data_IF_229058573018
#
_entry.id   IF_229058573018
#
_cell.length_a   1.000
_cell.length_b   1.000
_cell.length_c   1.000
_cell.angle_alpha   90.00
_cell.angle_beta   90.00
_cell.angle_gamma   90.00
#
_symmetry.space_group_name_H-M   'P 1'
#
loop_
_entity.id
_entity.type
_entity.pdbx_description
1 polymer ?
#
# COMPACT_ATOMS: atom_id res chain seq x y z
N UNK A 1 -0.29 -4.45 15.22
CA UNK A 1 -1.77 -4.06 14.88
C UNK A 1 -1.39 -3.65 13.40
N UNK A 2 -2.45 -4.40 12.33
CA UNK A 2 -2.18 -3.73 11.09
C UNK A 2 -2.94 -2.47 11.19
N UNK A 3 -2.72 -1.25 10.49
CA UNK A 3 -3.13 -0.12 10.01
C UNK A 3 -4.42 -0.36 9.05
N UNK A 4 -5.97 -0.03 9.68
CA UNK A 4 -6.92 0.20 8.55
C UNK A 4 -7.25 1.29 8.51
N UNK A 5 -8.73 2.04 7.61
CA UNK A 5 -9.49 2.79 8.00
C UNK A 5 -9.77 2.33 8.83
N UNK A 6 -10.04 3.06 10.00
CA UNK A 6 -10.50 2.25 11.51
C UNK A 6 -10.13 1.65 12.25
N UNK A 7 -9.04 1.58 12.39
CA UNK A 7 -8.14 0.77 13.22
C UNK A 7 -8.99 0.26 14.54
N UNK A 8 -9.60 0.36 15.12
CA UNK A 8 -10.17 0.04 15.98
C UNK A 8 -12.04 -0.74 16.16
N UNK A 9 -13.26 0.21 14.57
CA UNK A 9 -13.69 0.24 14.46
C UNK A 9 -14.80 -0.61 13.20
N UNK A 10 -13.41 -1.45 12.93
CA UNK A 10 -14.03 -2.51 11.62
C UNK A 10 -14.20 -3.79 12.34
N UNK A 11 -14.73 -4.92 11.91
CA UNK A 11 -15.34 -5.97 12.18
C UNK A 11 -13.93 -7.07 12.28
N UNK A 12 -13.04 -6.45 11.20
CA UNK A 12 -11.72 -7.14 10.62
C UNK A 12 -10.61 -6.74 11.92
N UNK A 13 -10.76 -5.76 11.98
CA UNK A 13 -10.17 -5.30 13.42
C UNK A 13 -10.25 -5.48 14.89
N UNK A 14 -11.83 -6.00 15.06
CA UNK A 14 -11.92 -6.24 16.23
C UNK A 14 -11.60 -8.24 16.52
N UNK A 15 -11.67 -9.04 15.69
CA UNK A 15 -11.39 -10.52 15.54
C UNK A 15 -9.82 -10.09 15.36
N UNK A 16 -9.31 -9.26 14.58
CA UNK A 16 -7.80 -9.27 14.63
C UNK A 16 -6.94 -8.68 15.91
N UNK A 17 -8.00 -8.05 16.89
CA UNK A 17 -7.49 -7.81 18.24
C UNK A 17 -7.71 -8.89 19.13
N UNK A 18 -8.16 -9.73 18.89
CA UNK A 18 -9.22 -10.96 19.75
C UNK A 18 -7.47 -12.06 19.84
N UNK A 19 -7.29 -12.33 18.78
CA UNK A 19 -6.10 -13.32 17.97
C UNK A 19 -4.99 -12.75 18.21
N UNK A 20 -4.40 -11.18 18.01
CA UNK A 20 -3.17 -10.91 17.86
C UNK A 20 -3.05 -9.94 19.02
N UNK A 21 -3.61 -9.50 19.78
CA UNK A 21 -4.02 -8.44 21.00
C UNK A 21 -3.61 -9.35 22.16
N UNK A 22 -2.77 -8.14 23.17
CA UNK A 22 -3.00 -8.44 24.88
C UNK A 22 -3.88 -7.60 25.65
N UNK A 23 -4.37 -8.00 26.57
CA UNK A 23 -5.24 -7.55 27.49
C UNK A 23 -6.67 -6.79 26.69
N UNK A 24 -7.21 -6.26 27.63
CA UNK A 24 -8.58 -5.37 27.53
C UNK A 24 -8.64 -3.72 26.46
N UNK A 25 -7.57 -3.05 27.14
CA UNK A 25 -7.28 -1.89 26.33
C UNK A 25 -7.58 -1.77 25.34
N UNK A 26 -7.45 -2.38 24.40
CA UNK A 26 -7.76 -1.89 22.39
C UNK A 26 -9.37 -2.84 22.44
N UNK A 27 -9.55 -3.41 23.27
CA UNK A 27 -10.69 -4.41 22.83
C UNK A 27 -12.57 -2.88 23.91
N UNK A 28 -11.67 -2.07 24.70
CA UNK A 28 -12.20 -0.80 25.32
C UNK A 28 -12.28 0.25 24.27
N UNK A 29 -11.55 0.35 23.17
CA UNK A 29 -11.86 1.25 22.27
C UNK A 29 -12.38 0.62 21.10
N UNK A 30 -13.33 -0.27 21.06
CA UNK A 30 -14.15 -0.77 19.85
C UNK A 30 -15.18 0.08 19.97
N UNK A 31 -16.26 0.40 19.12
CA UNK A 31 -17.77 0.19 19.11
C UNK A 31 -18.11 -0.83 19.43
N UNK A 32 -19.49 -0.82 20.52
CA UNK A 32 -20.28 -1.54 20.86
C UNK A 32 -21.21 -2.73 19.72
N UNK A 33 -21.04 -2.02 18.40
CA UNK A 33 -21.65 -3.08 17.54
C UNK A 33 -20.80 -3.79 16.70
N UNK A 34 -19.13 -3.59 17.27
CA UNK A 34 -18.14 -4.59 16.41
C UNK A 34 -18.16 -5.89 17.06
N UNK A 35 -18.86 -5.98 18.15
CA UNK A 35 -18.40 -7.41 19.14
C UNK A 35 -18.68 -8.49 18.90
N UNK A 36 -19.85 -8.25 18.01
CA UNK A 36 -20.83 -9.86 17.86
C UNK A 36 -19.74 -10.61 16.90
N UNK A 37 -18.78 -9.94 16.12
CA UNK A 37 -18.31 -11.05 15.18
C UNK A 37 -16.62 -11.49 16.20
N UNK A 38 -16.49 -10.38 16.78
CA UNK A 38 -15.17 -11.31 17.88
C UNK A 38 -15.57 -12.05 18.94
N UNK A 39 -16.88 -12.83 19.34
CA UNK A 39 -17.79 -13.88 19.81
C UNK A 39 -16.75 -14.87 19.29
N UNK A 40 -16.85 -15.48 18.73
CA UNK A 40 -15.91 -16.74 18.12
C UNK A 40 -14.86 -16.79 18.72
N UNK A 41 -13.84 -15.70 18.15
CA UNK A 41 -12.89 -15.44 18.35
C UNK A 41 -12.11 -15.65 20.12
N UNK A 42 -13.06 -14.96 20.41
CA UNK A 42 -13.15 -14.55 21.87
C UNK A 42 -13.39 -16.18 23.04
N UNK A 43 -14.18 -16.87 22.12
CA UNK A 43 -14.76 -18.44 23.08
C UNK A 43 -13.57 -19.63 22.07
N UNK A 44 -12.81 -19.01 21.04
CA UNK A 44 -11.86 -19.85 20.80
C UNK A 44 -10.33 -20.61 21.60
N UNK A 45 -10.41 -21.82 21.92
CA UNK A 45 -9.41 -21.58 22.92
C UNK A 45 -7.24 -21.63 21.82
N UNK A 46 -7.72 -21.46 20.44
CA UNK A 46 -6.60 -21.33 19.86
C UNK A 46 -6.22 -19.88 20.18
N UNK A 47 -5.09 -19.82 20.23
CA UNK A 47 -4.31 -18.66 19.82
C UNK A 47 -3.05 -18.96 18.60
N UNK A 48 -2.81 -17.83 18.17
CA UNK A 48 -1.59 -18.05 16.94
C UNK A 48 -0.26 -17.61 17.78
N UNK A 49 0.62 -18.50 17.06
CA UNK A 49 1.99 -18.55 17.47
C UNK A 49 2.73 -17.46 18.00
N UNK A 50 3.67 -17.35 18.97
CA UNK A 50 3.85 -16.16 19.56
C UNK A 50 5.07 -15.24 18.78
N UNK A 51 5.51 -16.33 17.59
CA UNK A 51 6.52 -15.63 16.74
C UNK A 51 5.68 -14.69 15.70
N UNK A 52 4.62 -15.22 14.93
CA UNK A 52 3.62 -14.48 14.24
C UNK A 52 2.59 -13.15 14.84
N UNK A 53 2.33 -13.48 16.21
CA UNK A 53 1.97 -12.33 16.54
C UNK A 53 3.56 -11.17 17.46
N UNK A 54 3.99 -12.02 17.34
CA UNK A 54 5.36 -10.63 17.58
C UNK A 54 5.39 -9.88 16.21
N UNK A 55 5.73 -10.54 14.95
CA UNK A 55 5.11 -10.02 13.53
C UNK A 55 4.44 -9.23 13.47
N UNK A 56 2.95 -9.66 13.89
CA UNK A 56 1.58 -8.64 13.50
C UNK A 56 1.53 -7.59 14.41
N UNK A 57 2.25 -7.43 15.70
CA UNK A 57 2.83 -6.73 16.66
C UNK A 57 3.55 -5.29 16.22
N UNK A 58 4.54 -5.50 15.06
CA UNK A 58 5.67 -5.03 15.10
C UNK A 58 6.58 -5.09 16.20
N UNK A 59 7.03 -6.11 17.04
CA UNK A 59 7.71 -6.40 17.89
C UNK A 59 9.06 -6.83 17.35
N UNK A 60 9.70 -6.83 16.27
CA UNK A 60 10.59 -6.69 15.09
C UNK A 60 11.54 -5.81 15.36
N UNK A 61 12.46 -5.53 14.77
CA UNK A 61 12.96 -4.18 14.13
C UNK A 61 12.37 -3.85 13.08
N UNK A 62 12.82 -2.44 13.08
CA UNK A 62 12.14 -1.67 12.19
C UNK A 62 13.41 -0.74 11.37
N UNK A 63 12.80 -0.48 10.17
CA UNK A 63 11.84 -0.79 9.43
C UNK A 63 12.41 -1.97 8.62
N UNK A 64 11.14 -2.55 7.51
CA UNK A 64 11.39 -4.03 6.98
C UNK A 64 11.02 -3.32 5.43
N UNK A 65 10.89 -4.31 4.46
CA UNK A 65 10.24 -4.73 4.09
C UNK A 65 9.84 -6.09 3.62
N UNK A 66 8.55 -6.11 3.34
CA UNK A 66 7.81 -7.76 3.00
C UNK A 66 7.40 -7.46 1.63
N UNK A 67 7.57 -8.73 0.51
CA UNK A 67 7.44 -9.19 -0.52
C UNK A 67 5.81 -10.15 -0.34
N UNK A 68 4.99 -9.93 -0.95
CA UNK A 68 3.89 -10.92 -0.83
C UNK A 68 3.58 -10.92 -2.26
N UNK A 69 2.41 -12.74 -2.03
CA UNK A 69 1.78 -12.75 -3.27
C UNK A 69 0.82 -13.80 -3.13
N UNK A 70 -0.19 -13.38 -3.58
CA UNK A 70 -1.71 -14.60 -3.17
C UNK A 70 -2.64 -14.80 -4.65
N UNK A 71 -3.35 -15.80 -4.06
CA UNK A 71 -4.26 -15.86 -5.99
C UNK A 71 -5.31 -14.62 -5.92
N UNK A 72 -6.30 -14.66 -6.92
CA UNK A 72 -7.16 -14.18 -6.60
C UNK A 72 -8.32 -14.34 -5.79
N UNK A 73 -9.18 -13.41 -5.23
CA UNK A 73 -10.10 -13.76 -4.46
C UNK A 73 -11.15 -14.72 -5.33
N UNK A 74 -11.53 -15.66 -4.55
CA UNK A 74 -12.75 -16.52 -5.67
C UNK A 74 -12.48 -17.94 -6.19
N UNK A 75 -10.84 -17.36 -6.97
CA UNK A 75 -10.45 -18.34 -8.04
C UNK A 75 -10.06 -19.53 -7.70
N UNK A 76 -10.33 -20.78 -8.10
CA UNK A 76 -9.83 -22.20 -7.88
C UNK A 76 -8.16 -22.57 -8.31
N UNK A 77 -7.63 -20.77 -8.98
CA UNK A 77 -6.80 -20.58 -9.00
C UNK A 77 -5.44 -20.92 -8.44
N UNK A 78 -4.76 -21.40 -8.27
CA UNK A 78 -3.30 -21.94 -7.08
C UNK A 78 -2.75 -21.00 -6.96
N UNK A 79 -2.25 -19.48 -7.96
CA UNK A 79 -1.67 -18.97 -8.60
C UNK A 79 -0.97 -17.90 -7.92
N UNK A 80 0.53 -17.57 -8.49
CA UNK A 80 1.00 -16.61 -8.32
C UNK A 80 0.66 -15.31 -8.88
N UNK A 81 -0.13 -14.58 -8.61
CA UNK A 81 -0.95 -13.81 -9.66
C UNK A 81 -0.94 -13.08 -8.97
N UNK A 82 -0.89 -12.04 -7.86
CA UNK A 82 -1.37 -10.93 -7.32
C UNK A 82 -0.11 -10.59 -6.52
N UNK A 83 0.78 -9.52 -6.88
CA UNK A 83 2.10 -9.40 -6.00
C UNK A 83 2.31 -8.03 -5.64
N UNK A 84 2.68 -8.53 -4.10
CA UNK A 84 2.30 -7.03 -3.29
C UNK A 84 4.20 -6.37 -2.87
N UNK A 85 4.32 -5.31 -2.85
CA UNK A 85 5.66 -5.14 -1.81
C UNK A 85 4.70 -4.13 -0.73
N UNK A 86 5.46 -4.49 0.29
CA UNK A 86 5.22 -3.24 1.72
C UNK A 86 6.48 -2.99 2.00
N UNK A 87 7.08 -2.09 2.65
CA UNK A 87 7.14 -1.04 3.66
C UNK A 87 6.97 -0.74 4.68
N UNK A 88 7.65 -1.40 6.22
CA UNK A 88 6.84 -1.46 7.46
C UNK A 88 8.03 -0.65 8.41
N UNK A 89 7.67 0.83 8.97
CA UNK A 89 7.71 1.69 9.86
C UNK A 89 7.44 1.69 10.84
N UNK A 90 8.30 2.70 11.99
CA UNK A 90 7.62 2.96 13.25
C UNK A 90 6.06 3.74 13.05
N UNK A 91 6.56 4.33 12.06
CA UNK A 91 5.02 5.78 12.10
C UNK A 91 4.15 5.12 10.62
N UNK A 92 4.53 4.27 9.70
CA UNK A 92 3.64 4.48 9.03
C UNK A 92 3.75 2.94 8.26
N UNK A 93 3.02 2.24 7.33
CA UNK A 93 3.18 1.16 6.34
C UNK A 93 2.60 1.71 5.11
N UNK A 94 3.59 1.34 4.18
CA UNK A 94 3.28 1.68 2.63
C UNK A 94 3.18 -0.05 1.76
N UNK A 95 1.67 -0.25 1.19
CA UNK A 95 1.76 -1.07 0.45
C UNK A 95 1.30 -0.82 -1.00
N UNK A 96 1.82 -1.47 -1.97
CA UNK A 96 1.35 -1.71 -3.66
C UNK A 96 1.09 -2.98 -4.11
N UNK A 97 -0.27 -2.97 -4.47
CA UNK A 97 -0.64 -4.67 -5.39
C UNK A 97 -0.50 -4.15 -6.67
N UNK A 98 0.21 -5.25 -7.33
CA UNK A 98 0.28 -5.52 -8.63
C UNK A 98 -0.62 -6.31 -9.47
N UNK A 99 -1.74 -5.91 -10.38
CA UNK A 99 -2.65 -6.87 -10.84
C UNK A 99 -2.02 -7.47 -12.26
N UNK A 100 -2.30 -8.55 -12.75
CA UNK A 100 -1.89 -9.07 -14.05
C UNK A 100 -2.65 -8.36 -15.21
N UNK A 101 -3.61 -7.89 -15.03
CA UNK A 101 -4.89 -7.89 -15.82
C UNK A 101 -5.70 -6.72 -15.80
N UNK A 102 -6.01 -5.80 -16.95
CA UNK A 102 -6.55 -4.98 -17.03
C UNK A 102 -8.28 -5.46 -16.89
N UNK A 103 -8.92 -5.52 -16.06
CA UNK A 103 -10.44 -5.87 -16.21
C UNK A 103 -11.16 -4.37 -16.15
N UNK A 104 -12.21 -4.34 -16.81
CA UNK A 104 -13.53 -3.74 -17.57
C UNK A 104 -14.50 -3.97 -16.56
N UNK A 105 -14.77 -4.69 -16.40
CA UNK A 105 -16.38 -5.70 -15.25
C UNK A 105 -16.19 -4.46 -14.17
N UNK A 106 -17.15 -3.84 -13.97
CA UNK A 106 -17.42 -2.84 -12.39
C UNK A 106 -18.60 -3.32 -11.33
N UNK A 107 -19.26 -4.81 -12.20
CA UNK A 107 -20.30 -4.90 -11.18
C UNK A 107 -20.05 -6.74 -11.23
N UNK A 108 -21.00 -7.21 -9.88
CA UNK A 108 -20.50 -8.46 -10.25
C UNK A 108 -19.05 -8.88 -9.72
N UNK A 109 -18.10 -8.01 -8.89
CA UNK A 109 -16.72 -8.34 -9.57
C UNK A 109 -16.21 -7.77 -8.17
N UNK A 110 -15.80 -8.21 -7.47
CA UNK A 110 -14.46 -7.78 -6.35
C UNK A 110 -13.33 -6.65 -6.21
N UNK A 111 -13.43 -6.20 -8.00
CA UNK A 111 -12.26 -5.01 -8.07
C UNK A 111 -12.52 -3.91 -7.61
N UNK A 112 -13.75 -3.89 -7.29
CA UNK A 112 -13.98 -2.37 -6.39
C UNK A 112 -13.21 -2.50 -5.29
N UNK A 113 -13.06 -3.54 -4.49
CA UNK A 113 -12.44 -4.09 -2.81
C UNK A 113 -10.54 -3.86 -2.81
N UNK A 114 -9.95 -3.91 -4.11
CA UNK A 114 -8.88 -4.00 -3.70
C UNK A 114 -8.66 -2.85 -3.93
N UNK A 115 -7.89 -2.25 -2.87
CA UNK A 115 -6.87 -0.79 -2.82
C UNK A 115 -5.53 -1.12 -3.29
N UNK A 116 -5.06 -0.48 -4.47
CA UNK A 116 -3.84 -1.10 -5.35
C UNK A 116 -2.56 -0.17 -4.64
N UNK A 117 -2.88 0.68 -3.92
CA UNK A 117 -1.96 1.67 -3.10
C UNK A 117 -3.06 1.61 -1.67
N UNK A 118 -1.89 2.04 -0.68
CA UNK A 118 -2.24 2.60 0.73
C UNK A 118 -1.12 2.45 1.60
N UNK A 119 -1.09 3.86 1.53
CA UNK A 119 -0.01 4.66 2.89
C UNK A 119 -1.00 4.93 4.00
N UNK A 120 -0.92 3.96 5.46
CA UNK A 120 -1.35 3.83 6.73
C UNK A 120 -0.49 4.69 7.37
N UNK A 121 -0.80 5.80 8.28
CA UNK A 121 0.10 6.68 9.28
C UNK A 121 -0.42 6.01 10.63
N UNK A 122 0.48 5.91 11.14
CA UNK A 122 0.39 5.60 12.49
C UNK A 122 -0.01 7.11 12.87
N UNK A 123 -1.27 7.23 13.83
CA UNK A 123 -1.88 8.13 14.84
C UNK A 123 -0.88 7.98 16.14
N UNK A 124 -0.24 9.01 16.65
CA UNK A 124 0.36 8.69 18.00
C UNK A 124 -0.39 8.15 18.96
N UNK A 125 -1.37 8.68 19.13
CA UNK A 125 -2.46 8.52 20.28
C UNK A 125 -2.99 7.12 20.02
N UNK A 126 -3.25 6.29 18.81
CA UNK A 126 -3.21 5.05 18.66
C UNK A 126 -4.72 4.97 18.45
N UNK A 127 -5.48 6.10 18.17
CA UNK A 127 -6.65 5.79 18.07
C UNK A 127 -7.62 5.63 16.45
N UNK A 128 -6.83 6.88 15.67
CA UNK A 128 -7.74 7.09 13.93
C UNK A 128 -6.40 7.13 13.35
N UNK A 129 -5.60 6.06 12.82
CA UNK A 129 -4.46 5.88 11.45
C UNK A 129 -5.06 6.72 10.24
N UNK A 130 -4.19 7.60 10.26
CA UNK A 130 -4.65 8.23 8.65
C UNK A 130 -4.15 7.53 7.39
N UNK A 131 -5.27 7.10 6.57
CA UNK A 131 -4.84 6.31 5.02
C UNK A 131 -4.92 7.26 4.25
N UNK A 132 -3.96 7.22 3.45
CA UNK A 132 -3.78 7.89 2.16
C UNK A 132 -3.89 6.37 0.99
N UNK A 133 -4.97 7.42 -0.42
CA UNK A 133 -4.69 6.50 -1.04
C UNK A 133 -4.59 6.63 -2.56
N UNK A 134 -3.95 6.05 -3.52
CA UNK A 134 -3.44 6.74 -4.59
C UNK A 134 -4.00 5.80 -5.91
N UNK A 135 -4.56 6.08 -7.12
CA UNK A 135 -5.08 5.63 -8.41
C UNK A 135 -6.23 6.21 -9.35
N UNK A 136 -6.88 5.71 -10.04
CA UNK A 136 -7.90 5.94 -10.86
C UNK A 136 -8.62 5.61 -10.17
N UNK A 137 -10.18 5.92 -10.99
CA UNK A 137 -11.32 5.99 -10.14
C UNK A 137 -12.20 5.34 -11.41
N UNK A 138 -12.27 4.16 -11.56
CA UNK A 138 -13.10 3.15 -12.41
C UNK A 138 -13.80 1.89 -11.79
N UNK A 139 -12.96 1.19 -11.05
CA UNK A 139 -14.19 0.49 -10.43
C UNK A 139 -14.62 0.47 -9.14
N UNK A 140 -14.24 1.91 -8.76
CA UNK A 140 -15.43 2.05 -7.05
C UNK A 140 -15.09 3.45 -6.88
N UNK A 141 -15.45 4.09 -5.80
CA UNK A 141 -15.20 5.32 -5.39
C UNK A 141 -14.68 6.00 -5.30
N UNK A 142 -13.99 7.42 -5.45
CA UNK A 142 -12.96 7.89 -5.98
C UNK A 142 -11.55 7.72 -4.19
N UNK A 143 -12.54 7.86 -3.22
CA UNK A 143 -11.62 7.13 -2.06
C UNK A 143 -10.78 6.31 -2.44
N UNK A 144 -11.11 4.90 -3.03
CA UNK A 144 -10.49 3.64 -3.17
C UNK A 144 -10.36 3.20 -4.35
N UNK A 145 -10.84 4.04 -5.36
CA UNK A 145 -10.71 3.72 -6.63
C UNK A 145 -9.68 3.70 -7.25
N UNK A 146 -9.44 2.32 -8.39
CA UNK A 146 -8.24 1.99 -9.02
C UNK A 146 -9.02 2.18 -10.43
N UNK A 147 -8.33 2.03 -11.50
CA UNK A 147 -8.41 2.29 -13.35
C UNK A 147 -7.50 0.84 -13.56
N UNK A 148 -8.44 0.14 -14.69
CA UNK A 148 -7.34 -0.76 -15.28
C UNK A 148 -6.18 -0.50 -15.92
N UNK A 149 -5.67 0.91 -16.25
CA UNK A 149 -4.57 1.02 -16.39
C UNK A 149 -3.47 1.61 -15.48
N UNK A 150 -3.73 1.69 -14.15
CA UNK A 150 -2.94 1.68 -13.10
C UNK A 150 -2.00 0.84 -12.85
N UNK A 151 -0.60 1.67 -12.94
CA UNK A 151 0.63 0.74 -12.76
C UNK A 151 1.28 1.60 -11.61
N UNK A 152 1.81 0.62 -11.06
CA UNK A 152 3.07 0.89 -9.84
C UNK A 152 4.39 0.34 -10.05
N UNK A 153 5.20 1.20 -9.75
CA UNK A 153 6.94 0.54 -9.01
C UNK A 153 7.08 1.09 -7.37
N UNK A 154 7.44 0.67 -6.61
CA UNK A 154 7.58 0.47 -5.52
C UNK A 154 8.85 0.25 -5.04
N UNK A 155 10.12 1.02 -3.93
CA UNK A 155 10.82 0.93 -3.48
C UNK A 155 10.96 1.62 -1.87
N UNK A 156 10.85 0.91 -0.98
CA UNK A 156 10.81 1.69 0.41
C UNK A 156 9.76 2.25 0.49
N UNK A 157 10.02 3.84 0.96
CA UNK A 157 8.59 4.58 1.15
C UNK A 157 8.25 5.51 -0.28
N UNK A 158 8.94 5.05 -1.57
CA UNK A 158 9.14 5.90 -2.69
C UNK A 158 7.91 4.89 -4.21
N UNK A 159 7.32 5.54 -4.41
CA UNK A 159 6.35 4.78 -5.67
C UNK A 159 6.64 6.23 -6.46
N UNK A 160 6.31 5.25 -7.84
CA UNK A 160 5.79 5.90 -9.21
C UNK A 160 4.53 4.98 -9.30
N UNK A 161 3.73 5.96 -9.63
CA UNK A 161 2.66 5.16 -9.96
C UNK A 161 2.44 6.24 -11.76
N UNK A 162 1.86 5.36 -12.39
CA UNK A 162 1.79 5.98 -13.59
C UNK A 162 -0.01 5.15 -14.36
N UNK A 163 -0.73 6.04 -15.36
CA UNK A 163 -1.70 6.10 -15.83
C UNK A 163 -1.83 6.33 -16.98
N UNK A 164 -2.11 5.99 -18.00
CA UNK A 164 -1.50 6.13 -19.67
C UNK A 164 -2.75 5.67 -20.36
N UNK A 165 -4.01 6.58 -20.41
CA UNK A 165 -5.05 5.71 -21.08
C UNK A 165 -4.70 5.25 -22.76
N UNK A 166 -5.32 3.81 -22.98
CA UNK A 166 -5.70 3.22 -24.21
C UNK A 166 -7.22 4.06 -25.03
N UNK A 167 -6.99 3.96 -26.50
CA UNK A 167 -8.55 4.33 -26.58
C UNK A 167 -9.26 3.16 -26.27
N UNK A 168 -9.06 1.96 -25.77
CA UNK A 168 -10.18 1.06 -25.12
C UNK A 168 -10.54 1.31 -23.85
N UNK A 169 -9.67 2.07 -23.26
CA UNK A 169 -9.95 2.44 -22.21
C UNK A 169 -10.66 3.68 -22.14
N UNK A 170 -10.36 4.86 -22.99
CA UNK A 170 -11.59 5.87 -23.64
C UNK A 170 -12.78 5.27 -23.76
N UNK A 171 -13.00 4.36 -24.68
CA UNK A 171 -13.90 3.86 -24.97
C UNK A 171 -15.15 2.93 -24.01
N UNK A 172 -14.44 2.24 -23.01
CA UNK A 172 -15.27 1.89 -21.86
C UNK A 172 -15.77 2.53 -20.57
N UNK A 173 -15.01 4.00 -20.92
CA UNK A 173 -15.66 5.19 -20.42
C UNK A 173 -14.81 5.23 -18.85
N UNK A 174 -13.46 5.23 -19.01
CA UNK A 174 -12.29 5.12 -17.81
C UNK A 174 -12.36 6.56 -17.61
N UNK A 175 -12.42 7.12 -16.86
CA UNK A 175 -12.31 8.80 -16.36
C UNK A 175 -10.67 8.80 -16.80
N UNK A 176 -10.40 10.14 -17.32
CA UNK A 176 -9.27 10.60 -17.77
C UNK A 176 -8.32 11.77 -16.24
N UNK A 177 -8.14 10.84 -15.73
CA UNK A 177 -8.05 11.32 -14.36
C UNK A 177 -7.66 10.12 -13.23
N UNK A 178 -6.51 10.67 -11.82
CA UNK A 178 -6.36 10.01 -10.89
C UNK A 178 -5.97 10.67 -9.46
N UNK A 179 -6.08 10.17 -8.34
CA UNK A 179 -6.41 10.74 -7.63
C UNK A 179 -5.45 10.65 -5.90
N UNK A 180 -4.60 11.62 -5.84
CA UNK A 180 -3.64 11.66 -4.43
C UNK A 180 -5.27 11.72 -3.40
N UNK A 181 -5.47 10.52 -2.68
CA UNK A 181 -6.78 10.75 -1.46
C UNK A 181 -6.11 10.52 -0.03
N UNK A 182 -6.60 11.84 0.75
CA UNK A 182 -6.04 11.67 2.23
C UNK A 182 -7.17 12.82 2.99
N UNK A 183 -7.05 12.14 4.32
CA UNK A 183 -8.05 12.99 5.05
C UNK A 183 -8.07 14.64 5.25
N UNK A 184 -9.11 15.22 5.23
CA UNK A 184 -9.44 16.73 5.01
C UNK A 184 -9.23 17.11 5.98
N UNK A 185 -8.61 16.93 7.55
CA UNK A 185 -8.07 17.67 8.58
C UNK A 185 -6.52 17.95 8.47
N UNK A 186 -5.84 17.47 7.47
CA UNK A 186 -4.29 17.54 7.33
C UNK A 186 -4.49 18.98 6.07
N UNK A 187 -5.47 19.49 5.85
CA UNK A 187 -5.51 20.63 4.92
C UNK A 187 -4.86 21.07 3.84
N UNK A 188 -4.32 21.99 3.27
CA UNK A 188 -3.78 22.52 1.78
C UNK A 188 -2.40 21.62 2.23
N UNK A 189 -1.68 21.31 1.14
CA UNK A 189 -0.18 21.00 1.00
C UNK A 189 0.60 22.10 0.96
N UNK A 190 1.72 22.24 1.45
CA UNK A 190 2.85 23.03 0.93
C UNK A 190 3.38 22.88 -0.03
N UNK A 191 3.92 23.66 -0.82
CA UNK A 191 4.50 23.59 -2.03
C UNK A 191 6.08 23.91 -1.92
N UNK A 192 6.91 23.35 -2.59
CA UNK A 192 8.46 23.15 -2.72
C UNK A 192 8.43 22.90 -4.37
N UNK A 193 8.69 23.98 -4.51
CA UNK A 193 9.49 23.70 -6.53
C UNK A 193 7.93 22.76 -7.29
N UNK A 194 8.23 21.51 -7.82
CA UNK A 194 7.06 20.27 -8.39
C UNK A 194 6.48 19.77 -7.20
N UNK A 195 6.52 19.80 -5.82
CA UNK A 195 6.12 19.00 -5.01
C UNK A 195 4.87 19.53 -4.07
N UNK A 196 4.55 18.77 -3.83
CA UNK A 196 3.14 19.09 -3.01
C UNK A 196 3.22 18.11 -1.42
N UNK A 197 3.33 18.57 -0.38
CA UNK A 197 4.24 18.31 0.91
C UNK A 197 3.11 18.45 2.01
N UNK A 198 2.80 17.35 2.39
CA UNK A 198 1.72 17.26 3.96
C UNK A 198 2.40 16.78 4.91
N UNK A 199 2.36 17.24 5.75
CA UNK A 199 3.13 17.04 7.34
C UNK A 199 1.69 16.19 7.76
N UNK A 200 2.25 14.59 7.91
CA UNK A 200 0.98 13.53 8.62
C UNK A 200 0.80 13.00 9.85
N UNK A 201 0.90 13.50 10.83
CA UNK A 201 1.00 13.06 11.93
C UNK A 201 2.77 13.13 12.10
N UNK A 202 3.60 11.41 12.09
CA UNK A 202 4.87 11.92 12.40
C UNK A 202 5.47 11.80 10.82
N UNK A 203 4.85 11.93 10.07
CA UNK A 203 5.64 11.60 8.60
C UNK A 203 5.60 13.13 7.44
N UNK A 204 6.39 12.50 6.62
CA UNK A 204 5.99 13.77 5.40
C UNK A 204 5.59 13.28 4.64
N UNK A 205 4.38 13.29 3.88
CA UNK A 205 4.43 12.84 2.17
C UNK A 205 4.58 14.11 1.31
N UNK A 206 5.50 13.43 0.75
CA UNK A 206 6.01 14.59 -0.75
C UNK A 206 5.55 13.81 -1.95
N UNK A 207 4.63 14.71 -2.59
CA UNK A 207 3.39 13.95 -3.74
C UNK A 207 3.81 15.00 -5.28
N UNK A 208 4.58 14.04 -6.62
CA UNK A 208 4.82 15.32 -7.64
C UNK A 208 4.12 14.58 -8.67
N UNK A 209 3.07 15.20 -9.21
CA UNK A 209 2.36 14.87 -10.20
C UNK A 209 2.82 15.40 -11.79
N UNK A 210 2.37 14.50 -12.80
CA UNK A 210 2.52 15.29 -14.12
C UNK A 210 1.10 14.73 -14.19
N UNK A 211 0.47 15.61 -15.14
CA UNK A 211 -1.03 15.89 -15.55
C UNK A 211 -0.97 17.39 -16.06
N UNK A 212 -2.43 17.87 -17.26
CA UNK A 212 -2.38 19.07 -17.57
C UNK A 212 -3.03 19.81 -16.80
N UNK A 213 -4.02 19.30 -15.46
CA UNK A 213 -4.54 19.91 -14.38
C UNK A 213 -4.35 19.68 -12.79
N UNK A 214 -4.01 19.96 -12.15
CA UNK A 214 -3.76 19.13 -10.82
C UNK A 214 -4.24 20.47 -9.69
N UNK A 215 -5.82 20.05 -8.91
CA UNK A 215 -6.39 20.27 -7.90
C UNK A 215 -6.95 19.73 -6.81
N UNK A 216 -6.90 20.58 -5.71
CA UNK A 216 -7.25 19.97 -4.51
C UNK A 216 -8.75 19.92 -4.62
N UNK A 217 -9.48 18.96 -4.21
CA UNK A 217 -10.72 18.65 -4.37
C UNK A 217 -11.64 18.26 -3.00
N UNK A 218 -12.82 18.44 -2.54
CA UNK A 218 -13.33 17.41 -1.35
C UNK A 218 -13.90 16.51 -2.29
N UNK A 219 -14.25 15.90 -1.38
CA UNK A 219 -14.43 14.26 -1.24
C UNK A 219 -16.29 14.22 -1.81
N UNK A 220 -16.87 12.72 -2.21
CA UNK A 220 -18.46 13.01 -1.90
C UNK A 220 -18.78 13.04 -0.32
N UNK A 221 -20.54 13.48 -0.23
CA UNK A 221 -21.02 13.20 0.83
C UNK A 221 -20.59 11.85 1.57
N UNK A 222 -20.55 11.12 0.85
CA UNK A 222 -20.47 9.77 1.97
C UNK A 222 -18.60 9.42 2.69
N UNK A 223 -17.65 10.57 1.83
CA UNK A 223 -16.28 10.54 2.13
C UNK A 223 -16.00 11.93 2.64
N UNK A 224 -16.92 12.86 3.29
CA UNK A 224 -17.01 14.29 3.59
C UNK A 224 -15.66 14.82 4.96
N UNK A 225 -14.93 13.51 5.28
CA UNK A 225 -13.96 13.75 6.02
C UNK A 225 -12.24 13.37 5.19
N UNK A 226 -12.39 13.44 3.97
CA UNK A 226 -11.19 13.43 3.06
C UNK A 226 -11.31 14.02 2.26
N UNK A 227 -9.91 14.12 1.14
CA UNK A 227 -9.93 15.17 0.25
C UNK A 227 -9.30 14.48 -1.06
N UNK A 228 -9.15 15.20 -1.91
CA UNK A 228 -8.30 14.38 -2.98
C UNK A 228 -7.67 15.63 -4.09
N UNK A 229 -6.22 15.12 -4.10
CA UNK A 229 -5.59 16.07 -4.47
C UNK A 229 -6.17 15.32 -6.25
N UNK A 230 -6.22 16.47 -7.40
CA UNK A 230 -6.96 15.32 -8.88
C UNK A 230 -5.86 15.79 -9.89
N UNK A 231 -5.25 14.86 -10.65
CA UNK A 231 -4.61 14.80 -11.67
C UNK A 231 -5.33 14.63 -12.89
N UNK A 232 -5.81 15.55 -13.39
CA UNK A 232 -6.43 15.21 -14.82
C UNK A 232 -5.81 15.34 -16.15
N UNK A 233 -6.05 14.27 -17.16
CA UNK A 233 -5.29 14.45 -18.56
C UNK A 233 -5.68 12.65 -18.66
N UNK A 234 -5.13 12.59 -20.06
CA UNK A 234 -5.44 10.95 -20.64
C UNK A 234 -4.05 10.57 -20.17
N UNK A 235 -2.99 10.92 -19.85
CA UNK A 235 -1.59 10.19 -19.46
C UNK A 235 -1.32 11.07 -17.57
N UNK A 236 -1.97 10.64 -16.72
CA UNK A 236 -1.29 11.11 -15.80
C UNK A 236 0.04 10.21 -14.80
N UNK A 237 0.72 10.77 -13.95
CA UNK A 237 1.96 9.83 -13.44
C UNK A 237 2.06 10.62 -11.90
N UNK A 238 2.49 9.73 -11.04
CA UNK A 238 2.88 10.41 -9.67
C UNK A 238 3.83 10.12 -8.95
N UNK A 239 4.68 10.74 -8.74
CA UNK A 239 6.04 10.50 -7.70
C UNK A 239 5.35 10.35 -6.20
N UNK A 240 5.20 9.28 -5.26
CA UNK A 240 4.96 9.53 -3.96
C UNK A 240 6.27 9.46 -3.06
N UNK A 241 6.71 9.91 -2.42
CA UNK A 241 7.79 9.58 -1.13
C UNK A 241 8.00 10.25 0.17
N UNK A 242 7.57 9.30 1.00
CA UNK A 242 7.42 9.25 2.71
C UNK A 242 8.88 9.13 3.06
N UNK A 243 9.00 10.28 4.26
CA UNK A 243 9.86 10.30 5.13
C UNK A 243 9.19 10.31 6.63
N UNK A 244 10.25 9.80 7.39
CA UNK A 244 9.69 10.04 9.06
C UNK A 244 10.10 11.15 9.65
N UNK A 245 9.38 12.30 10.21
CA UNK A 245 9.89 13.46 10.84
C UNK A 245 10.93 13.33 11.81
N UNK A 246 10.75 11.84 12.45
CA UNK A 246 11.94 11.75 13.12
C UNK A 246 13.49 10.97 12.33
N UNK A 247 13.60 11.12 10.96
CA UNK A 247 14.41 10.87 10.25
C UNK A 247 14.99 12.51 9.29
N UNK A 248 13.96 13.48 9.39
CA UNK A 248 13.93 14.84 8.52
C UNK A 248 12.96 15.73 9.57
N UNK A 249 13.68 15.95 10.69
CA UNK A 249 12.84 16.92 11.80
C UNK A 249 11.64 18.26 10.62
N UNK A 250 12.36 18.59 9.91
CA UNK A 250 11.56 20.20 9.97
C UNK A 250 11.29 20.08 8.26
N UNK A 251 10.55 21.34 7.59
CA UNK A 251 10.24 21.82 6.41
C UNK A 251 11.32 22.37 5.67
N UNK A 252 12.65 22.46 6.73
CA UNK A 252 13.64 23.31 5.68
C UNK A 252 14.33 22.10 4.93
N UNK A 253 14.73 20.96 6.18
CA UNK A 253 16.01 19.99 6.13
C UNK A 253 14.82 19.26 5.16
N UNK A 254 13.63 19.20 4.91
CA UNK A 254 13.22 18.31 3.78
C UNK A 254 13.19 18.89 2.44
N UNK A 255 13.30 20.16 2.36
CA UNK A 255 13.58 21.01 1.30
C UNK A 255 15.20 20.33 0.74
N UNK A 256 15.64 20.51 1.69
CA UNK A 256 17.32 20.20 1.87
C UNK A 256 17.63 18.69 1.12
N UNK A 257 16.78 17.92 1.28
CA UNK A 257 16.97 16.33 1.31
C UNK A 257 15.98 15.92 -0.51
N UNK A 258 14.81 17.24 -0.38
CA UNK A 258 14.52 17.01 -2.22
C UNK A 258 15.31 17.64 -2.97
N UNK A 259 16.13 18.51 -2.57
CA UNK A 259 16.73 19.12 -3.53
C UNK A 259 18.17 17.91 -4.11
N UNK A 260 18.52 17.02 -3.09
CA UNK A 260 19.18 15.89 -4.08
C UNK A 260 18.16 14.93 -3.98
N UNK A 261 17.03 15.01 -4.77
CA UNK A 261 16.36 14.06 -5.17
C UNK A 261 16.08 14.54 -7.08
N UNK A 262 16.25 13.22 -7.73
CA UNK A 262 16.08 13.52 -9.25
C UNK A 262 15.13 12.74 -9.58
N UNK A 263 14.78 13.85 -10.84
CA UNK A 263 13.32 13.10 -11.73
C UNK A 263 13.87 13.37 -12.96
N UNK A 264 14.13 12.16 -13.73
CA UNK A 264 14.33 12.06 -15.13
C UNK A 264 12.73 11.50 -16.11
N UNK A 265 12.40 12.54 -16.53
CA UNK A 265 10.65 12.46 -17.37
C UNK A 265 10.99 12.82 -18.45
N UNK A 266 12.17 12.91 -19.28
CA UNK A 266 12.57 13.28 -20.59
C UNK A 266 11.66 12.35 -21.08
N UNK A 267 11.43 11.25 -21.32
CA UNK A 267 11.10 9.98 -22.47
C UNK A 267 9.60 9.62 -21.96
N UNK A 268 9.30 10.49 -20.49
CA UNK A 268 7.53 10.40 -20.63
C UNK A 268 6.59 10.69 -21.09
N UNK A 269 6.77 11.59 -22.02
CA UNK A 269 5.65 11.74 -23.59
C UNK A 269 5.98 10.76 -24.63
N UNK A 270 7.02 10.34 -24.91
CA UNK A 270 7.23 9.08 -25.62
C UNK A 270 6.83 7.94 -25.34
N UNK A 271 7.92 7.63 -24.10
CA UNK A 271 7.37 6.17 -23.80
C UNK A 271 6.90 6.02 -22.64
N UNK A 272 6.54 6.58 -21.89
CA UNK A 272 5.51 6.78 -20.79
C UNK A 272 6.84 6.75 -19.59
N UNK A 273 8.45 6.60 -19.78
CA UNK A 273 9.22 6.09 -18.81
C UNK A 273 9.31 7.57 -17.78
N UNK A 274 9.46 7.09 -16.57
CA UNK A 274 9.96 8.10 -15.17
C UNK A 274 10.91 7.48 -14.74
N UNK A 275 11.95 8.09 -14.24
CA UNK A 275 13.16 8.00 -12.89
C UNK A 275 12.61 8.76 -12.19
N UNK A 276 13.27 8.21 -10.85
CA UNK A 276 13.21 9.09 -9.85
C UNK A 276 14.71 8.73 -8.82
N UNK A 277 15.27 9.16 -7.98
CA UNK A 277 15.76 9.27 -7.32
C UNK A 277 15.55 9.33 -5.61
N UNK A 278 15.19 8.54 -5.15
CA UNK A 278 14.23 8.76 -3.68
C UNK A 278 14.76 9.61 -2.85
N UNK A 279 14.17 9.66 -1.78
CA UNK A 279 14.82 10.34 -0.33
C UNK A 279 16.07 9.74 0.51
N UNK A 280 15.43 7.91 0.27
CA UNK A 280 16.15 6.95 0.58
C UNK A 280 17.52 6.70 0.19
N UNK A 281 17.67 7.93 -1.05
CA UNK A 281 18.91 7.02 -2.31
C UNK A 281 18.30 5.61 -3.18
N UNK A 282 17.36 5.66 -3.27
CA UNK A 282 16.66 4.41 -4.75
C UNK A 282 16.79 5.47 -5.69
N UNK A 283 17.36 4.40 -6.63
CA UNK A 283 17.05 4.83 -7.73
C UNK A 283 15.63 3.86 -8.54
N UNK A 284 14.62 4.31 -8.90
CA UNK A 284 13.34 3.75 -9.32
C UNK A 284 13.54 4.01 -10.57
N UNK A 285 13.23 3.31 -11.59
CA UNK A 285 12.95 3.35 -13.18
C UNK A 285 11.80 2.56 -13.51
N UNK A 286 10.47 3.48 -14.09
CA UNK A 286 9.51 3.16 -14.35
C UNK A 286 8.97 3.09 -16.15
N UNK A 287 8.37 2.06 -16.97
CA UNK A 287 8.41 2.72 -17.90
C UNK A 287 7.12 2.23 -18.19
N UNK A 288 5.81 2.78 -18.56
CA UNK A 288 4.40 2.03 -18.89
C UNK A 288 4.27 1.15 -20.11
N UNK A 289 3.96 0.38 -19.97
CA UNK A 289 2.58 -0.70 -20.58
C UNK A 289 1.36 -0.49 -21.13
N UNK A 290 1.26 0.42 -22.34
CA UNK A 290 0.14 0.30 -22.62
C UNK A 290 -0.96 -0.67 -22.74
N UNK A 291 -0.96 -1.68 -23.35
CA UNK A 291 -1.65 -2.88 -23.18
C UNK A 291 -1.35 -3.80 -22.05
N UNK A 292 -0.74 -3.62 -21.27
CA UNK A 292 -0.05 -4.34 -19.94
C UNK A 292 -1.15 -3.33 -18.69
N UNK A 293 -1.26 -4.67 -17.95
CA UNK A 293 -1.58 -4.11 -16.47
C UNK A 293 -0.40 -3.83 -15.52
N UNK A 294 1.06 -3.99 -15.98
CA UNK A 294 2.19 -4.05 -15.18
C UNK A 294 3.35 -3.52 -16.16
N UNK A 295 3.50 -2.26 -15.82
CA UNK A 295 5.29 -1.60 -16.36
C UNK A 295 6.12 -2.27 -16.49
N UNK A 296 7.04 -1.85 -16.77
CA UNK A 296 8.45 -2.24 -17.06
C UNK A 296 9.50 -1.73 -15.79
N UNK A 297 9.99 -1.90 -14.93
CA UNK A 297 10.70 -1.54 -13.65
C UNK A 297 11.97 -1.81 -13.79
N UNK A 298 12.61 -0.93 -13.44
CA UNK A 298 14.21 -1.24 -12.74
C UNK A 298 14.31 -0.37 -11.31
N UNK A 299 14.39 -1.00 -10.48
CA UNK A 299 15.25 -0.70 -8.98
C UNK A 299 16.89 -0.77 -8.57
N UNK A 300 17.47 0.29 -8.57
CA UNK A 300 18.99 0.13 -8.00
C UNK A 300 19.85 -0.25 -9.31
N UNK A 301 19.00 -0.32 -10.50
CA UNK A 301 19.89 -0.97 -11.14
C UNK A 301 19.40 -2.71 -12.07
N UNK A 302 18.39 -3.35 -10.89
CA UNK A 302 17.93 -4.50 -11.32
C UNK A 302 16.86 -4.32 -11.63
N UNK A 303 16.19 -5.17 -12.51
CA UNK A 303 14.79 -5.37 -13.62
C UNK A 303 13.61 -6.17 -12.50
N UNK A 304 13.21 -5.26 -12.46
CA UNK A 304 11.61 -6.30 -11.50
C UNK A 304 11.54 -7.34 -12.16
N UNK A 305 11.32 -8.99 -11.58
CA UNK A 305 10.94 -10.04 -11.87
C UNK A 305 10.10 -10.19 -10.92
N UNK A 306 8.80 -10.73 -12.03
CA UNK A 306 7.75 -11.17 -11.34
C UNK A 306 8.02 -12.50 -11.22
N UNK A 307 8.66 -13.44 -11.97
CA UNK A 307 8.40 -14.80 -12.11
C UNK A 307 8.80 -15.76 -11.03
N UNK A 308 8.35 -16.67 -10.11
CA UNK A 308 8.51 -17.10 -8.75
C UNK A 308 8.97 -16.35 -7.82
N UNK A 309 8.10 -15.24 -7.59
CA UNK A 309 7.70 -14.51 -6.51
C UNK A 309 7.28 -14.99 -5.11
N UNK A 310 7.70 -14.57 -3.90
CA UNK A 310 7.28 -15.61 -3.08
C UNK A 310 5.92 -15.36 -2.60
N UNK A 311 5.44 -16.08 -1.41
CA UNK A 311 3.93 -15.71 -0.84
C UNK A 311 4.80 -14.67 0.18
N UNK A 312 5.65 -15.54 0.93
CA UNK A 312 5.96 -14.28 1.88
C UNK A 312 7.56 -14.28 1.73
N UNK A 313 8.16 -13.13 1.66
CA UNK A 313 9.93 -13.01 2.01
C UNK A 313 9.75 -11.80 2.78
N UNK A 314 10.47 -11.65 3.81
CA UNK A 314 10.72 -10.12 4.52
C UNK A 314 12.46 -11.01 5.46
N UNK A 315 12.63 -9.96 6.25
CA UNK A 315 13.90 -10.46 7.09
C UNK A 315 13.18 -11.40 8.01
N UNK A 316 12.05 -11.22 8.62
CA UNK A 316 11.72 -11.80 9.68
C UNK A 316 10.48 -13.33 9.58
N UNK A 317 10.02 -13.40 7.98
CA UNK A 317 9.48 -14.34 7.43
C UNK A 317 9.06 -14.62 6.07
N UNK A 318 9.54 -15.91 5.67
CA UNK A 318 9.82 -16.71 4.68
C UNK A 318 8.76 -18.00 3.78
N UNK A 319 8.19 -17.63 2.80
CA UNK A 319 7.17 -19.25 2.42
C UNK A 319 7.28 -18.83 0.38
N UNK A 320 8.74 -19.82 0.08
CA UNK A 320 8.52 -19.79 -1.06
C UNK A 320 7.43 -20.86 -1.82
N UNK A 321 7.14 -20.00 -3.15
CA UNK A 321 6.56 -20.65 -3.67
C UNK A 321 6.21 -22.01 -3.90
N UNK A 322 5.28 -22.88 -3.46
CA UNK A 322 4.88 -24.14 -3.33
C UNK A 322 5.81 -24.84 -2.61
N UNK A 323 6.62 -24.20 -1.71
CA UNK A 323 6.89 -24.63 -0.18
C UNK A 323 6.76 -25.53 0.69
N UNK A 324 5.61 -25.38 0.77
CA UNK A 324 4.65 -26.51 1.92
C UNK A 324 5.44 -25.86 3.29
N UNK A 325 6.15 -24.23 3.21
CA UNK A 325 6.89 -24.72 4.31
C UNK A 325 7.06 -22.96 4.59
N UNK A 326 6.26 -22.42 5.61
CA UNK A 326 6.20 -20.83 6.49
C UNK A 326 7.69 -20.77 7.53
N UNK A 327 8.64 -20.17 7.42
CA UNK A 327 9.68 -19.95 8.40
C UNK A 327 9.49 -18.55 9.01
N UNK A 328 9.41 -18.11 10.17
CA UNK A 328 9.53 -17.26 11.23
C UNK A 328 10.33 -17.23 12.02
N UNK A 329 11.48 -15.93 11.47
CA UNK A 329 12.94 -16.05 12.39
C UNK A 329 12.44 -14.52 12.94
N UNK A 330 12.36 -15.04 14.53
CA UNK A 330 12.11 -13.05 15.28
C UNK A 330 13.56 -13.64 15.96
N UNK A 331 14.28 -12.23 16.48
CA UNK A 331 15.43 -11.92 16.67
C UNK A 331 15.18 -12.09 18.35
N UNK A 332 14.44 -12.36 18.68
CA UNK A 332 14.12 -12.63 20.76
C UNK A 332 13.74 -14.02 20.45
N UNK A 333 12.63 -14.33 20.16
CA UNK A 333 11.86 -15.90 19.72
C UNK A 333 12.77 -16.98 19.45
N UNK A 334 13.42 -16.71 18.65
CA UNK A 334 14.11 -17.92 17.60
C UNK A 334 13.18 -18.10 16.36
N UNK A 335 13.82 -19.18 16.13
CA UNK A 335 13.09 -19.43 14.86
C UNK A 335 12.31 -20.13 15.28
N UNK A 336 10.81 -19.90 14.71
CA UNK A 336 9.30 -21.36 14.06
C UNK A 336 9.37 -21.42 12.98
N UNK A 337 8.86 -22.48 12.61
CA UNK A 337 8.34 -23.43 11.67
C UNK A 337 6.59 -23.83 11.55
N UNK A 338 6.48 -23.49 10.50
CA UNK A 338 5.00 -24.59 9.91
C UNK A 338 5.23 -25.29 9.03
N UNK A 339 5.02 -26.35 8.45
CA UNK A 339 5.16 -27.32 7.21
C UNK A 339 4.00 -28.35 7.22
N UNK A 340 3.18 -27.78 6.36
CA UNK A 340 2.52 -28.57 5.49
C UNK A 340 2.51 -29.75 5.06
N UNK A 341 1.89 -31.01 5.65
CA UNK A 341 2.34 -32.39 5.49
C UNK A 341 0.75 -32.88 4.77
N UNK A 342 1.06 -33.91 4.47
CA UNK A 342 -0.12 -34.98 3.68
C UNK A 342 -1.47 -35.30 4.70
N UNK A 343 -1.29 -35.45 6.05
CA UNK A 343 -2.15 -35.87 7.38
C UNK A 343 -2.45 -33.89 8.19
N UNK A 344 -1.92 -33.51 7.87
CA UNK A 344 -2.04 -31.76 8.11
C UNK A 344 -0.36 -31.40 8.71
N UNK A 345 -0.63 -30.06 8.77
CA UNK A 345 0.00 -28.92 8.79
C UNK A 345 0.90 -29.11 10.76
N UNK A 346 2.02 -29.75 10.73
CA UNK A 346 3.00 -29.48 11.49
C UNK A 346 3.94 -28.27 11.72
N UNK A 347 3.94 -28.29 13.04
CA UNK A 347 4.39 -26.96 14.47
C UNK A 347 6.02 -27.49 14.27
N UNK A 348 6.96 -26.79 14.01
CA UNK A 348 8.35 -27.32 13.92
C UNK A 348 9.47 -26.08 15.14
#
# INVERSE_FOLDING_TARGET
PGFDRSTWNTELGAVAWMSWGEGNDAAEKMRNGTARLALPAALSTYRPPEHLRALARKQVPLPFQLRASHPIYYSYSQGNRLWEKFYITEDYSLGTLLEPTRSYQVEGTISAQYTTYKLVVRDPEGINNAVVGLGGTYHGPRATGRSPGDQYVQQQGAVIFQLILSDRDLQAGVPAQSHLVLPKRYGEPRKYKNWYIWRIENIWLCARPWAGEVSLQPLSRKYKDYQAMVAKGKKTAWVTDVARVADIGDFESLKQALDKTMVDDREWESQGRLSYLSLAGDRIVMTYKQDGAIGDAVVNGEKRILKNWPVLESPYTKQGLYSGLLEVDDPKLGKWQLRGKLMGPEWE
#
